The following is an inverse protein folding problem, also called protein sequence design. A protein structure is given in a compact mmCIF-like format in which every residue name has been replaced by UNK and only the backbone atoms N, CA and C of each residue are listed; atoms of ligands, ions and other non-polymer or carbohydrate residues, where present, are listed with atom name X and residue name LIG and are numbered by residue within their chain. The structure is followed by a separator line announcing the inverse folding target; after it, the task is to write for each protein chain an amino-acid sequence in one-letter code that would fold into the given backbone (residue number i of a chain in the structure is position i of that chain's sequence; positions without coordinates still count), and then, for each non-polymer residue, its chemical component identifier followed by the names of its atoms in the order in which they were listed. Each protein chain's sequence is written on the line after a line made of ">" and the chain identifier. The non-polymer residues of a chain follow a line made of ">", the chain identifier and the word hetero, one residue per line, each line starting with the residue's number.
data_IF_815695895177
#
_entry.id   IF_815695895177
#
_cell.length_a   1.000
_cell.length_b   1.000
_cell.length_c   1.000
_cell.angle_alpha   90.00
_cell.angle_beta   90.00
_cell.angle_gamma   90.00
#
_symmetry.space_group_name_H-M   'P 1'
#
loop_
_entity.id
_entity.type
_entity.pdbx_description
1 polymer ?
#
# COMPACT_ATOMS: atom_id res chain seq x y z
N UNK A 1 7.47 3.54 21.39
CA UNK A 1 7.29 2.41 20.11
C UNK A 1 7.46 3.22 18.95
N UNK A 2 7.48 2.78 17.52
CA UNK A 2 7.85 3.12 16.41
C UNK A 2 6.37 2.85 15.71
N UNK A 3 6.15 3.17 14.85
CA UNK A 3 5.03 3.33 13.80
C UNK A 3 5.30 1.91 13.13
N UNK A 4 4.45 1.28 13.02
CA UNK A 4 3.85 -0.65 12.36
C UNK A 4 3.60 0.11 11.11
N UNK A 5 4.85 -0.39 10.02
CA UNK A 5 3.78 0.22 8.68
C UNK A 5 3.81 -1.03 7.71
N UNK A 6 2.71 -2.09 7.32
CA UNK A 6 2.83 -3.03 6.64
C UNK A 6 2.90 -2.23 5.49
N UNK A 7 3.91 -2.77 4.21
CA UNK A 7 3.34 -3.08 2.82
C UNK A 7 2.91 -4.54 2.41
N UNK A 8 1.72 -4.20 1.60
CA UNK A 8 0.92 -5.84 1.42
C UNK A 8 0.89 -5.74 -0.40
N UNK A 9 0.33 -7.18 -0.88
CA UNK A 9 -0.13 -7.28 -1.84
C UNK A 9 -1.00 -8.71 -2.09
N UNK A 10 -2.10 -8.88 -2.77
CA UNK A 10 -2.47 -9.87 -3.04
C UNK A 10 -2.98 -10.31 -4.26
N UNK A 11 -3.01 -11.51 -4.40
CA UNK A 11 -3.75 -12.34 -5.19
C UNK A 11 -4.69 -12.97 -5.46
N UNK A 12 -5.55 -12.77 -6.20
CA UNK A 12 -6.52 -13.74 -6.39
C UNK A 12 -7.23 -14.53 -7.48
N UNK A 13 -8.38 -15.03 -7.10
CA UNK A 13 -8.71 -16.33 -8.64
C UNK A 13 -9.57 -15.20 -9.48
N UNK A 14 -9.86 -15.22 -10.57
CA UNK A 14 -10.83 -14.77 -11.47
C UNK A 14 -12.01 -15.02 -10.91
N UNK A 15 -13.27 -14.71 -11.43
CA UNK A 15 -14.64 -14.54 -11.77
C UNK A 15 -14.44 -15.86 -12.31
N UNK A 16 -15.26 -16.91 -12.28
CA UNK A 16 -15.38 -18.02 -13.65
C UNK A 16 -16.87 -17.46 -14.08
N UNK A 17 -17.36 -17.71 -15.34
CA UNK A 17 -18.28 -17.57 -16.01
C UNK A 17 -18.62 -17.91 -17.58
N UNK A 18 -19.39 -18.43 -17.76
CA UNK A 18 -20.25 -19.02 -18.99
C UNK A 18 -20.19 -17.85 -19.73
N UNK A 19 -19.48 -17.78 -20.99
CA UNK A 19 -19.81 -16.83 -22.07
C UNK A 19 -19.91 -17.20 -23.54
N UNK A 20 -20.91 -16.90 -24.42
CA UNK A 20 -21.21 -17.29 -25.68
C UNK A 20 -20.63 -17.33 -26.76
N UNK A 21 -19.01 -15.48 -26.34
CA UNK A 21 -18.51 -15.84 -27.37
C UNK A 21 -17.34 -14.69 -26.44
N UNK A 22 -16.27 -14.31 -26.90
CA UNK A 22 -14.70 -13.22 -26.49
C UNK A 22 -15.16 -12.12 -26.17
N UNK A 23 -15.99 -11.51 -27.43
CA UNK A 23 -16.23 -9.46 -27.33
C UNK A 23 -17.64 -9.29 -27.13
N UNK A 24 -17.59 -8.23 -26.09
CA UNK A 24 -18.80 -7.59 -26.13
C UNK A 24 -19.85 -8.41 -25.35
N UNK A 25 -19.00 -9.08 -24.43
CA UNK A 25 -20.70 -9.70 -23.14
C UNK A 25 -20.92 -8.82 -22.21
N UNK A 26 -21.97 -8.87 -21.59
CA UNK A 26 -21.92 -8.42 -20.05
C UNK A 26 -22.14 -9.63 -19.63
N UNK A 27 -21.56 -9.92 -17.85
CA UNK A 27 -21.56 -11.31 -17.48
C UNK A 27 -22.77 -11.16 -16.25
N UNK A 28 -23.71 -11.55 -16.58
CA UNK A 28 -24.79 -11.94 -15.68
C UNK A 28 -24.41 -12.66 -14.03
N UNK A 29 -25.23 -12.28 -13.16
CA UNK A 29 -24.88 -12.87 -11.80
C UNK A 29 -25.07 -14.34 -11.97
N UNK A 30 -26.25 -14.78 -12.83
CA UNK A 30 -26.37 -16.10 -13.22
C UNK A 30 -25.86 -17.06 -14.04
N UNK A 31 -24.86 -16.45 -14.77
CA UNK A 31 -23.49 -16.95 -15.38
C UNK A 31 -22.46 -16.87 -14.87
N UNK A 32 -22.26 -16.56 -13.57
CA UNK A 32 -20.96 -16.65 -12.52
C UNK A 32 -20.88 -18.23 -12.23
N UNK A 33 -19.81 -18.94 -12.29
CA UNK A 33 -19.79 -20.39 -11.95
C UNK A 33 -19.49 -20.66 -10.35
N UNK A 34 -18.09 -19.32 -10.09
CA UNK A 34 -17.61 -19.23 -9.07
C UNK A 34 -17.42 -18.20 -9.32
N UNK A 35 -17.17 -17.97 -7.91
CA UNK A 35 -16.80 -16.26 -7.68
C UNK A 35 -15.47 -16.38 -7.16
N UNK A 36 -14.87 -14.68 -7.39
CA UNK A 36 -12.84 -14.65 -6.92
C UNK A 36 -13.13 -15.55 -5.40
N UNK A 37 -11.62 -15.70 -5.13
CA UNK A 37 -11.12 -15.94 -3.89
C UNK A 37 -9.89 -15.25 -3.31
N UNK A 38 -9.06 -15.15 -2.55
CA UNK A 38 -7.64 -14.84 -1.85
C UNK A 38 -7.06 -15.97 -2.94
N UNK A 39 -6.00 -16.31 -3.06
CA UNK A 39 -4.80 -17.12 -3.60
C UNK A 39 -4.09 -17.32 -2.68
N UNK A 40 -3.40 -16.02 -2.84
CA UNK A 40 -1.83 -15.74 -1.89
C UNK A 40 -1.94 -14.13 -1.37
N UNK A 41 -1.56 -14.08 -0.62
CA UNK A 41 -0.82 -13.04 -0.02
C UNK A 41 0.43 -12.66 0.13
N UNK A 42 1.44 -11.71 0.23
CA UNK A 42 2.68 -11.16 0.89
C UNK A 42 3.15 -9.99 1.16
N UNK A 43 3.10 -9.83 2.29
CA UNK A 43 3.61 -8.36 3.18
C UNK A 43 5.03 -7.95 3.74
N UNK A 44 4.92 -7.48 4.29
CA UNK A 44 6.79 -7.07 4.82
C UNK A 44 6.25 -5.91 6.01
N UNK A 45 6.94 -5.87 7.14
CA UNK A 45 7.16 -4.63 7.56
C UNK A 45 7.93 -3.63 6.91
N UNK A 46 8.31 -2.32 6.86
CA UNK A 46 8.76 -1.20 6.28
C UNK A 46 10.29 -1.51 6.77
N UNK A 47 11.15 -1.24 6.08
CA UNK A 47 12.91 -1.44 6.75
C UNK A 47 13.21 -2.77 7.35
N UNK A 48 12.18 -4.07 7.42
CA UNK A 48 12.52 -5.33 7.81
C UNK A 48 13.02 -6.13 6.32
N UNK A 49 13.75 -7.29 7.26
CA UNK A 49 14.52 -7.82 5.74
C UNK A 49 13.07 -9.11 5.87
N UNK A 50 12.64 -9.48 6.64
CA UNK A 50 11.75 -10.66 6.30
C UNK A 50 10.61 -10.26 5.85
N UNK A 51 10.49 -11.60 4.76
CA UNK A 51 8.68 -11.60 3.89
C UNK A 51 7.89 -11.94 4.36
N UNK A 52 7.11 -11.82 4.79
CA UNK A 52 5.74 -12.18 5.34
C UNK A 52 5.05 -12.62 4.24
N UNK A 53 4.04 -14.46 3.81
CA UNK A 53 3.39 -14.31 2.66
C UNK A 53 2.64 -15.36 3.08
N UNK A 54 1.58 -15.74 2.81
CA UNK A 54 0.59 -17.24 2.99
C UNK A 54 0.26 -17.45 1.60
N UNK A 55 -0.23 -18.85 1.59
CA UNK A 55 -0.97 -19.15 0.17
C UNK A 55 -2.15 -20.24 0.78
N UNK A 56 -3.41 -20.14 0.29
CA UNK A 56 -3.94 -21.13 0.07
C UNK A 56 -3.98 -22.76 -0.17
N UNK A 57 -3.07 -22.85 -0.91
CA UNK A 57 -2.27 -23.94 -1.08
C UNK A 57 -1.85 -24.59 0.04
N UNK A 58 -1.56 -24.19 0.90
CA UNK A 58 -1.04 -24.86 2.45
C UNK A 58 -2.32 -25.21 3.58
N UNK A 59 -3.31 -24.92 2.36
CA UNK A 59 -4.61 -25.36 3.37
C UNK A 59 -5.31 -26.87 2.87
N UNK A 60 -5.12 -27.86 3.67
CA UNK A 60 -6.50 -28.70 3.19
C UNK A 60 -7.75 -28.68 3.32
N UNK A 61 -8.18 -28.45 2.18
CA UNK A 61 -9.68 -28.36 2.41
C UNK A 61 -10.12 -29.23 0.77
N UNK A 62 -11.16 -29.63 0.95
CA UNK A 62 -12.34 -29.92 0.11
C UNK A 62 -12.79 -29.18 -1.02
N UNK A 63 -12.54 -27.86 -0.46
CA UNK A 63 -13.27 -26.84 -1.03
C UNK A 63 -12.23 -25.40 -1.10
N UNK A 64 -11.56 -25.96 -2.50
CA UNK A 64 -10.47 -24.57 -2.53
C UNK A 64 -11.55 -22.82 -2.54
N UNK A 65 -13.07 -22.59 -2.48
CA UNK A 65 -13.54 -21.65 -2.41
C UNK A 65 -13.25 -21.25 -1.04
N UNK A 66 -12.36 -21.82 -0.43
CA UNK A 66 -12.30 -21.57 1.26
C UNK A 66 -11.13 -20.70 1.20
N UNK A 67 -11.02 -19.53 1.35
CA UNK A 67 -9.64 -18.63 1.60
C UNK A 67 -9.84 -18.42 3.30
N UNK A 68 -10.58 -18.83 3.71
CA UNK A 68 -10.79 -18.32 4.95
C UNK A 68 -9.28 -18.10 6.01
N UNK A 69 -8.54 -19.51 6.11
CA UNK A 69 -7.11 -19.30 6.82
C UNK A 69 -5.98 -18.50 6.40
N UNK A 70 -5.88 -18.33 4.50
CA UNK A 70 -5.69 -17.10 3.92
C UNK A 70 -5.80 -15.78 4.07
N UNK A 71 -7.27 -16.04 4.41
CA UNK A 71 -7.97 -14.71 4.94
C UNK A 71 -7.83 -13.85 6.25
N UNK A 72 -7.67 -14.92 7.24
CA UNK A 72 -7.41 -14.94 8.39
C UNK A 72 -5.71 -14.17 9.12
N UNK A 73 -5.00 -14.87 8.50
CA UNK A 73 -3.71 -14.72 8.69
C UNK A 73 -3.02 -13.19 7.88
N UNK A 74 -3.96 -13.03 7.13
CA UNK A 74 -3.71 -11.12 6.40
C UNK A 74 -4.59 -10.33 7.52
N UNK A 75 -5.52 -10.97 8.02
CA UNK A 75 -6.22 -10.11 8.98
C UNK A 75 -5.40 -9.76 10.36
N UNK A 76 -5.04 -10.52 10.59
CA UNK A 76 -4.07 -10.43 12.16
C UNK A 76 -2.87 -9.19 11.85
N UNK A 77 -2.32 -9.99 10.82
CA UNK A 77 -1.24 -8.60 10.28
C UNK A 77 -1.49 -6.66 9.75
N UNK A 78 -2.80 -7.07 9.36
CA UNK A 78 -3.56 -5.71 9.04
C UNK A 78 -4.33 -4.69 10.38
N UNK A 79 -4.87 -5.89 11.81
CA UNK A 79 -4.93 -5.51 12.58
C UNK A 79 -3.67 -5.26 13.53
N UNK A 80 -2.31 -5.60 13.48
CA UNK A 80 -1.33 -5.37 14.24
C UNK A 80 -1.14 -3.32 13.31
N UNK A 81 -1.20 -3.40 12.17
CA UNK A 81 -0.33 -2.16 11.43
C UNK A 81 -1.54 -0.68 12.22
N UNK A 82 -0.56 0.39 11.53
CA UNK A 82 -0.65 1.27 12.20
C UNK A 82 -0.56 2.06 11.12
N UNK A 83 -0.33 1.50 9.92
CA UNK A 83 -0.19 2.65 8.29
C UNK A 83 0.24 1.33 7.05
N UNK A 84 -0.90 1.27 6.61
CA UNK A 84 -0.48 0.23 5.55
C UNK A 84 -0.49 0.93 3.66
N UNK A 85 0.62 0.64 3.26
CA UNK A 85 0.98 0.50 1.97
C UNK A 85 0.40 -0.07 1.04
N UNK A 86 0.16 -0.05 0.16
CA UNK A 86 -0.55 -0.71 -1.48
C UNK A 86 0.24 0.02 -2.69
N UNK A 87 0.00 -0.28 -4.01
CA UNK A 87 -0.20 -0.06 -4.91
C UNK A 87 -1.43 -0.22 -5.60
N UNK A 88 -2.61 0.57 -5.73
CA UNK A 88 -3.92 0.40 -6.07
C UNK A 88 -4.86 -0.44 -5.04
N UNK A 89 -4.19 -0.48 -3.77
CA UNK A 89 -4.89 -0.98 -2.43
C UNK A 89 -6.34 -0.84 -2.09
N UNK A 90 -6.16 0.67 -2.21
CA UNK A 90 -7.57 1.40 -1.65
C UNK A 90 -8.37 0.79 -2.70
N UNK A 91 -8.53 0.44 -4.26
CA UNK A 91 -9.01 -0.11 -5.08
C UNK A 91 -9.82 -1.32 -5.28
N UNK A 92 -8.53 -2.50 -4.64
CA UNK A 92 -8.33 -3.73 -5.04
C UNK A 92 -8.01 -4.43 -3.77
N UNK A 93 -6.90 -4.37 -2.98
CA UNK A 93 -6.50 -5.31 -2.35
C UNK A 93 -7.23 -4.78 -0.90
N UNK A 94 -7.42 -3.82 -0.29
CA UNK A 94 -8.18 -3.80 0.60
C UNK A 94 -9.71 -3.83 0.74
N UNK A 95 -10.37 -3.84 -0.47
CA UNK A 95 -11.71 -4.01 -1.03
C UNK A 95 -12.09 -5.48 -1.16
N UNK A 96 -11.70 -6.31 -1.61
CA UNK A 96 -11.39 -7.68 -1.54
C UNK A 96 -11.11 -8.35 -0.76
N UNK A 97 -9.82 -7.87 0.60
CA UNK A 97 -10.10 -8.38 1.75
C UNK A 97 -11.18 -7.97 2.66
N UNK A 98 -11.53 -6.33 2.90
CA UNK A 98 -12.99 -6.22 3.29
C UNK A 98 -13.86 -7.04 3.10
N UNK A 99 -14.37 -7.44 1.58
CA UNK A 99 -15.49 -8.25 1.52
C UNK A 99 -15.11 -9.82 1.80
N UNK A 100 -13.90 -10.32 1.65
CA UNK A 100 -13.87 -11.79 2.33
C UNK A 100 -13.94 -11.53 3.48
N UNK A 101 -13.73 -10.39 4.55
CA UNK A 101 -13.46 -10.15 6.19
C UNK A 101 -15.30 -10.21 6.25
N UNK A 102 -15.91 -9.45 5.43
CA UNK A 102 -17.71 -9.99 5.60
C UNK A 102 -18.31 -11.37 5.32
N UNK A 103 -17.92 -11.54 4.14
CA UNK A 103 -17.92 -12.94 3.74
C UNK A 103 -17.85 -13.89 5.10
N UNK A 104 -16.48 -13.61 5.89
CA UNK A 104 -16.50 -14.90 6.63
C UNK A 104 -16.81 -14.70 8.27
N UNK A 105 -17.44 -13.46 8.09
CA UNK A 105 -18.08 -13.03 9.43
C UNK A 105 -16.94 -12.74 10.40
N UNK A 106 -15.82 -12.15 9.59
CA UNK A 106 -15.10 -11.72 10.77
C UNK A 106 -14.81 -10.05 10.94
N UNK A 107 -14.70 -9.41 12.32
CA UNK A 107 -14.75 -7.80 11.98
C UNK A 107 -13.93 -7.40 11.18
N UNK A 108 -13.87 -5.77 11.33
CA UNK A 108 -13.10 -5.26 10.40
C UNK A 108 -11.63 -5.26 11.49
N UNK A 109 -10.68 -5.25 10.66
CA UNK A 109 -9.25 -5.20 11.26
C UNK A 109 -9.08 -3.70 12.16
N UNK A 110 -8.17 -3.55 13.40
CA UNK A 110 -7.73 -1.87 14.01
C UNK A 110 -7.70 -0.78 13.12
N UNK A 111 -8.51 0.26 13.13
CA UNK A 111 -8.62 1.45 12.62
C UNK A 111 -6.40 1.82 12.19
N UNK A 112 -5.94 1.56 10.38
CA UNK A 112 -4.93 1.65 10.46
C UNK A 112 -5.43 2.89 8.97
N UNK A 113 -4.08 3.87 9.28
CA UNK A 113 -3.66 4.82 7.55
C UNK A 113 -3.08 4.04 6.89
N UNK A 114 -3.53 4.77 5.43
CA UNK A 114 -3.43 4.08 4.35
C UNK A 114 -2.62 4.85 3.67
N UNK A 115 -1.83 4.34 2.28
CA UNK A 115 -0.93 4.78 1.41
C UNK A 115 -1.14 4.20 0.48
N UNK A 116 -1.37 4.77 -0.48
CA UNK A 116 -1.74 4.23 -1.90
C UNK A 116 -0.64 4.82 -3.08
N UNK A 117 0.45 4.53 -3.50
CA UNK A 117 1.22 4.60 -4.19
C UNK A 117 0.87 5.17 -5.40
N UNK A 118 -0.47 4.10 -5.86
CA UNK A 118 -1.31 4.64 -7.13
C UNK A 118 -1.57 5.72 -7.39
N UNK A 119 -1.86 6.32 -6.22
CA UNK A 119 -2.54 7.71 -5.84
C UNK A 119 -1.46 8.91 -6.15
N UNK A 120 -0.36 8.49 -4.90
CA UNK A 120 0.69 9.49 -5.03
C UNK A 120 1.16 9.51 -6.28
N UNK A 121 1.34 8.64 -7.02
CA UNK A 121 1.62 8.69 -8.86
C UNK A 121 1.05 9.99 -9.23
N UNK A 122 -0.19 9.19 -9.10
CA UNK A 122 -1.25 10.41 -10.22
C UNK A 122 -1.09 11.77 -9.71
N UNK A 123 -1.63 11.97 -8.42
CA UNK A 123 -1.42 12.91 -7.71
C UNK A 123 -0.07 13.90 -8.05
N UNK A 124 0.98 13.40 -8.19
CA UNK A 124 2.53 14.20 -7.97
C UNK A 124 3.15 14.18 -9.36
N UNK A 125 2.73 13.18 -10.40
CA UNK A 125 3.90 13.34 -11.22
C UNK A 125 2.75 13.27 -12.50
N UNK A 126 3.77 13.16 -13.51
CA UNK A 126 2.81 12.65 -15.04
C UNK A 126 3.57 11.65 -15.70
N UNK A 127 3.99 10.99 -15.09
CA UNK A 127 4.63 9.42 -15.63
C UNK A 127 3.86 8.65 -16.92
N UNK A 128 4.55 8.20 -17.88
CA UNK A 128 3.62 7.69 -19.12
C UNK A 128 2.73 6.53 -18.60
N UNK A 129 2.89 6.15 -17.64
CA UNK A 129 2.03 5.12 -16.54
C UNK A 129 2.18 4.91 -15.59
N UNK A 130 1.55 4.60 -14.57
CA UNK A 130 1.62 4.38 -13.19
C UNK A 130 1.16 2.92 -12.71
N UNK A 131 0.99 2.23 -13.29
CA UNK A 131 1.23 0.57 -13.01
C UNK A 131 2.62 0.40 -12.44
N UNK A 132 2.88 -0.11 -11.54
CA UNK A 132 3.90 -0.57 -10.19
C UNK A 132 5.10 -0.79 -10.79
N UNK A 133 4.89 -2.09 -12.03
CA UNK A 133 6.09 -2.33 -13.17
C UNK A 133 7.15 -1.19 -13.57
N UNK A 134 6.05 -0.02 -14.40
CA UNK A 134 6.75 0.91 -15.27
C UNK A 134 7.04 1.76 -14.20
N UNK A 135 6.30 2.26 -12.95
CA UNK A 135 7.37 3.26 -11.87
C UNK A 135 8.89 2.59 -11.84
N UNK A 136 8.59 0.99 -11.29
CA UNK A 136 9.90 0.70 -10.80
C UNK A 136 10.95 0.68 -11.39
N UNK A 137 10.64 0.79 -13.42
CA UNK A 137 11.88 0.31 -13.83
C UNK A 137 11.95 1.58 -14.41
N UNK A 138 11.10 2.73 -14.44
CA UNK A 138 11.36 4.05 -14.92
C UNK A 138 12.31 4.77 -13.78
N UNK A 139 12.02 4.35 -12.00
CA UNK A 139 12.65 5.08 -11.26
C UNK A 139 14.16 3.69 -10.95
N UNK A 140 14.38 3.40 -11.78
CA UNK A 140 15.54 2.18 -11.17
C UNK A 140 15.74 1.67 -10.39
N UNK A 141 14.39 1.34 -9.74
CA UNK A 141 14.81 0.30 -8.67
C UNK A 141 14.13 -1.04 -8.44
N UNK A 142 13.56 -1.70 -10.52
CA UNK A 142 13.45 -3.22 -9.85
C UNK A 142 12.24 -3.02 -11.40
N UNK A 143 12.04 -4.56 -11.49
CA UNK A 143 10.69 -4.87 -12.37
C UNK A 143 9.92 -5.86 -12.03
N UNK A 144 9.05 -6.02 -12.20
CA UNK A 144 8.22 -7.31 -11.75
C UNK A 144 8.85 -8.31 -12.72
N UNK A 145 8.37 -9.29 -11.68
CA UNK A 145 8.64 -11.20 -12.11
C UNK A 145 7.62 -11.53 -13.59
N UNK A 146 7.59 -11.77 -14.20
CA UNK A 146 6.97 -12.53 -15.71
C UNK A 146 6.19 -13.34 -14.98
N UNK A 147 4.82 -13.16 -14.66
CA UNK A 147 3.80 -14.71 -14.86
C UNK A 147 3.77 -15.24 -15.96
N UNK A 148 3.51 -15.17 -16.77
CA UNK A 148 3.76 -16.01 -17.52
C UNK A 148 2.16 -15.86 -18.91
N UNK A 149 1.27 -14.90 -18.09
CA UNK A 149 -0.10 -14.51 -18.76
C UNK A 149 -1.29 -15.25 -17.40
N UNK A 150 -2.11 -15.77 -17.75
CA UNK A 150 -3.30 -16.00 -17.37
C UNK A 150 -2.88 -17.91 -17.22
N UNK A 151 -2.30 -18.27 -17.57
CA UNK A 151 -1.90 -19.92 -17.22
C UNK A 151 -1.39 -20.21 -16.09
N UNK A 152 -0.56 -18.80 -15.43
CA UNK A 152 -0.25 -18.96 -13.82
C UNK A 152 -1.82 -19.10 -12.71
N UNK A 153 -2.63 -18.54 -13.34
CA UNK A 153 -3.76 -18.40 -12.22
C UNK A 153 -4.77 -19.89 -13.35
N UNK A 154 -4.46 -20.23 -13.90
CA UNK A 154 -5.26 -21.43 -14.57
C UNK A 154 -4.11 -22.79 -13.93
N UNK A 155 -3.43 -22.71 -13.91
CA UNK A 155 -2.28 -23.77 -13.81
C UNK A 155 -2.48 -23.90 -11.43
N UNK A 156 -2.56 -22.73 -11.15
CA UNK A 156 -3.42 -22.72 -9.18
C UNK A 156 -4.27 -23.27 -9.28
N UNK A 157 -5.69 -22.83 -10.07
CA UNK A 157 -6.82 -23.39 -10.00
C UNK A 157 -7.22 -24.76 -10.26
N UNK A 158 -5.96 -25.46 -11.27
CA UNK A 158 -5.62 -27.12 -11.45
C UNK A 158 -4.97 -27.28 -10.61
N UNK A 159 -4.41 -27.00 -9.49
CA UNK A 159 -3.86 -27.62 -8.51
C UNK A 159 -2.65 -27.92 -8.38
N UNK A 160 -2.06 -27.28 -9.99
CA UNK A 160 -0.54 -27.37 -9.85
C UNK A 160 0.33 -27.06 -9.05
N UNK A 161 1.06 -27.69 -7.73
CA UNK A 161 2.32 -27.47 -6.89
C UNK A 161 3.17 -25.92 -7.80
N UNK A 162 3.80 -26.16 -8.73
CA UNK A 162 4.74 -25.23 -9.24
C UNK A 162 4.31 -23.82 -9.51
N UNK A 163 2.69 -23.78 -9.75
CA UNK A 163 1.63 -22.74 -10.34
C UNK A 163 1.61 -22.08 -8.88
N UNK A 164 1.01 -22.77 -7.44
CA UNK A 164 1.22 -22.10 -6.99
C UNK A 164 2.47 -21.37 -6.16
N UNK A 165 3.48 -22.56 -6.25
CA UNK A 165 5.08 -21.25 -5.89
C UNK A 165 5.15 -20.55 -6.64
N UNK A 166 5.34 -20.38 -8.04
CA UNK A 166 5.41 -19.47 -8.54
C UNK A 166 4.30 -18.00 -8.54
N UNK A 167 3.28 -18.22 -8.11
CA UNK A 167 2.37 -17.29 -7.61
C UNK A 167 2.53 -16.65 -6.44
N UNK A 168 3.20 -17.42 -5.31
CA UNK A 168 3.29 -17.01 -4.05
C UNK A 168 4.98 -15.87 -4.10
N UNK A 169 6.28 -16.79 -5.01
CA UNK A 169 7.49 -15.79 -5.43
C UNK A 169 6.82 -15.10 -6.27
N UNK A 170 5.62 -14.38 -7.16
CA UNK A 170 5.72 -13.04 -8.04
C UNK A 170 4.89 -12.21 -7.00
N UNK A 171 3.97 -12.66 -5.77
CA UNK A 171 3.47 -11.41 -5.02
C UNK A 171 4.81 -11.29 -4.21
N UNK A 172 5.35 -11.95 -3.42
CA UNK A 172 6.67 -11.91 -2.92
C UNK A 172 7.47 -10.93 -3.41
N UNK A 173 7.88 -10.48 -5.16
CA UNK A 173 8.51 -10.02 -5.54
C UNK A 173 7.54 -8.29 -5.58
N UNK A 174 6.80 -8.62 -5.48
CA UNK A 174 5.65 -7.49 -5.95
C UNK A 174 5.64 -6.22 -4.87
N UNK A 175 5.58 -7.14 -3.62
CA UNK A 175 5.83 -6.00 -2.04
C UNK A 175 7.41 -5.38 -2.20
N UNK A 176 8.03 -6.41 -2.69
CA UNK A 176 9.31 -5.80 -2.42
C UNK A 176 9.90 -4.94 -3.46
N UNK A 177 9.25 -4.68 -4.60
CA UNK A 177 9.70 -3.56 -5.51
C UNK A 177 8.42 -2.48 -5.06
N UNK A 178 7.15 -3.04 -4.45
CA UNK A 178 6.50 -1.99 -4.03
C UNK A 178 7.36 -0.75 -3.04
N UNK A 179 8.23 -1.89 -1.90
CA UNK A 179 8.78 -0.69 -0.95
C UNK A 179 9.89 0.11 -1.61
N UNK A 180 10.84 -0.51 -2.54
CA UNK A 180 11.55 0.53 -3.25
C UNK A 180 10.42 2.01 -3.63
N UNK A 181 9.58 1.21 -4.97
CA UNK A 181 8.83 2.41 -5.49
C UNK A 181 8.65 3.18 -4.38
N UNK A 182 7.82 2.73 -3.33
CA UNK A 182 7.31 3.86 -2.21
C UNK A 182 8.38 4.47 -1.42
N UNK A 183 9.54 3.92 -1.41
CA UNK A 183 10.51 4.52 -1.02
C UNK A 183 11.27 6.19 -1.80
N UNK A 184 11.05 5.30 -2.86
CA UNK A 184 11.44 6.94 -3.52
C UNK A 184 10.10 8.01 -4.11
N UNK A 185 8.93 7.76 -3.92
CA UNK A 185 7.85 8.17 -3.87
C UNK A 185 7.43 9.03 -2.29
N UNK A 186 8.34 8.62 -1.53
CA UNK A 186 8.06 9.26 -0.06
C UNK A 186 8.28 10.92 0.29
N UNK A 187 9.25 11.26 -0.81
CA UNK A 187 9.33 12.76 -0.13
C UNK A 187 8.72 13.35 -0.54
N UNK A 188 7.75 13.30 -1.61
CA UNK A 188 6.67 13.85 -2.42
C UNK A 188 5.47 13.77 -2.02
N UNK A 189 5.39 12.49 -0.33
CA UNK A 189 3.89 12.35 0.10
C UNK A 189 3.89 13.31 1.41
N UNK A 190 2.85 14.85 1.01
CA UNK A 190 2.73 15.52 1.48
C UNK A 190 2.19 15.34 2.83
N UNK A 191 0.86 14.42 2.78
CA UNK A 191 0.35 14.04 3.68
C UNK A 191 0.42 12.49 4.28
N UNK A 192 1.82 12.39 4.67
CA UNK A 192 2.03 10.78 4.73
C UNK A 192 1.63 11.20 6.56
N UNK A 193 1.40 9.87 7.08
CA UNK A 193 0.96 10.04 8.45
C UNK A 193 2.19 10.07 9.15
N UNK A 194 2.12 11.06 10.61
CA UNK A 194 3.56 11.52 11.10
C UNK A 194 3.79 10.33 11.56
N UNK A 195 4.96 9.82 11.39
CA UNK A 195 5.55 8.60 12.12
C UNK A 195 6.12 8.65 13.27
N UNK A 196 6.31 10.20 13.63
CA UNK A 196 6.85 11.02 14.91
C UNK A 196 5.45 10.66 15.99
N UNK A 197 4.07 10.86 15.69
CA UNK A 197 3.33 10.57 16.48
C UNK A 197 2.96 9.10 17.48
N UNK A 198 3.62 8.12 16.69
CA UNK A 198 3.82 7.09 17.16
C UNK A 198 4.63 6.79 17.87
N UNK A 199 5.94 7.71 18.06
CA UNK A 199 6.88 7.57 19.29
C UNK A 199 6.70 8.23 20.96
N UNK A 200 7.31 7.42 21.46
CA UNK A 200 7.01 7.60 22.90
C UNK A 200 8.80 8.45 23.09
N UNK A 201 9.52 8.51 21.72
CA UNK A 201 11.08 9.97 22.33
C UNK A 201 10.26 11.25 22.05
N UNK A 202 10.80 11.81 22.95
CA UNK A 202 10.96 13.35 22.56
C UNK A 202 12.28 14.26 21.46
N UNK A 203 12.23 13.37 20.64
CA UNK A 203 13.14 13.81 19.93
C UNK A 203 12.09 14.25 18.40
N UNK A 204 13.03 15.20 17.72
CA UNK A 204 12.70 15.96 16.42
C UNK A 204 13.30 15.09 15.88
N UNK A 205 12.21 14.13 14.64
CA UNK A 205 12.45 13.17 13.71
C UNK A 205 11.76 13.85 12.39
N UNK A 206 12.42 13.72 11.22
CA UNK A 206 11.57 13.33 9.75
C UNK A 206 9.60 12.86 10.41
N UNK A 207 8.88 13.42 10.12
CA UNK A 207 7.47 13.07 10.11
C UNK A 207 7.09 11.94 9.34
N UNK A 208 8.09 11.88 8.19
CA UNK A 208 7.84 10.57 6.92
C UNK A 208 8.51 9.57 7.35
N UNK A 209 9.34 9.54 7.91
CA UNK A 209 10.64 8.39 7.91
C UNK A 209 11.31 7.83 8.93
N UNK A 210 10.61 9.02 10.35
CA UNK A 210 11.44 8.68 11.24
C UNK A 210 13.12 9.22 11.57
N UNK A 211 13.62 9.63 10.68
CA UNK A 211 15.25 9.68 10.59
C UNK A 211 15.18 10.81 11.73
N UNK A 212 16.31 11.05 12.51
CA UNK A 212 16.68 12.68 13.25
C UNK A 212 17.73 13.00 12.53
N UNK A 213 17.94 12.89 11.12
CA UNK A 213 18.35 13.79 10.54
C UNK A 213 17.82 14.71 9.46
N UNK A 214 17.40 15.83 10.14
CA UNK A 214 16.45 17.00 10.19
C UNK A 214 17.25 18.05 10.02
N UNK A 215 17.26 18.95 9.09
CA UNK A 215 18.10 20.56 9.10
C UNK A 215 17.13 21.44 8.95
N UNK A 216 16.96 22.72 9.33
CA UNK A 216 16.33 23.65 8.99
C UNK A 216 16.80 24.03 8.07
N UNK A 217 16.16 24.13 6.87
CA UNK A 217 15.76 24.68 5.48
C UNK A 217 15.10 26.04 4.93
N UNK A 218 15.23 27.10 5.59
CA UNK A 218 14.63 28.31 4.91
C UNK A 218 13.18 28.24 5.93
N UNK A 219 12.28 29.24 5.36
CA UNK A 219 10.74 29.48 5.59
C UNK A 219 9.83 28.22 4.98
N UNK A 220 9.31 27.84 5.43
CA UNK A 220 7.44 27.68 4.85
C UNK A 220 6.33 28.73 5.04
N UNK A 221 5.48 29.39 3.63
CA UNK A 221 4.76 29.75 4.04
C UNK A 221 3.39 29.73 3.73
N UNK A 222 2.56 29.85 4.63
CA UNK A 222 0.96 29.69 4.41
C UNK A 222 0.41 31.33 3.81
N UNK A 223 -0.50 31.55 3.39
CA UNK A 223 -1.59 32.63 3.87
C UNK A 223 -1.08 33.42 4.58
N UNK A 224 -1.23 33.39 5.60
CA UNK A 224 -1.47 33.69 7.21
C UNK A 224 0.23 33.70 8.30
N UNK A 225 0.93 32.78 7.49
CA UNK A 225 1.51 32.29 8.64
C UNK A 225 2.98 32.00 7.98
N UNK A 226 3.95 32.08 8.77
CA UNK A 226 5.56 31.57 8.54
C UNK A 226 6.15 30.36 9.33
N UNK A 227 6.66 29.30 9.44
CA UNK A 227 6.82 28.28 9.92
C UNK A 227 8.38 28.05 9.64
N UNK A 228 9.07 27.47 10.01
CA UNK A 228 10.69 27.41 10.02
C UNK A 228 9.89 25.86 9.34
N UNK A 229 11.09 25.29 8.03
CA UNK A 229 11.01 24.86 7.23
C UNK A 229 12.49 23.45 7.24
N UNK A 230 12.42 22.44 7.48
CA UNK A 230 12.99 21.50 7.45
C UNK A 230 13.32 20.62 6.33
N UNK A 231 15.11 19.85 5.53
CA UNK A 231 14.50 18.80 5.17
C UNK A 231 15.36 17.65 5.49
N UNK A 232 14.78 16.39 5.34
CA UNK A 232 15.51 15.06 5.77
C UNK A 232 16.60 14.71 5.09
N UNK A 233 17.77 14.58 5.38
CA UNK A 233 18.75 13.63 4.67
C UNK A 233 18.46 12.90 4.36
N UNK A 234 17.29 11.72 5.27
CA UNK A 234 16.82 10.07 5.71
C UNK A 234 16.59 9.64 3.42
N UNK A 235 15.76 10.46 3.88
CA UNK A 235 14.11 10.50 3.09
C UNK A 235 13.98 11.42 2.11
N UNK A 236 14.84 12.98 1.99
CA UNK A 236 14.38 13.70 1.15
C UNK A 236 13.11 14.94 1.55
N UNK A 237 12.33 13.89 2.43
CA UNK A 237 11.14 15.38 2.53
C UNK A 237 11.10 16.51 3.21
N UNK A 238 11.14 17.43 2.70
CA UNK A 238 10.33 18.79 3.68
C UNK A 238 9.43 18.43 4.81
N UNK A 239 9.63 18.94 5.78
CA UNK A 239 8.65 18.80 6.50
C UNK A 239 8.26 20.26 7.20
N UNK A 240 7.77 21.06 8.47
CA UNK A 240 7.68 22.29 8.74
C UNK A 240 7.83 22.04 10.42
N UNK A 241 7.89 22.95 11.04
CA UNK A 241 7.19 23.37 12.51
C UNK A 241 5.47 23.69 12.52
N UNK A 242 5.13 22.78 13.65
CA UNK A 242 3.44 22.93 13.90
C UNK A 242 2.88 24.33 13.90
N UNK A 243 3.64 25.25 15.02
CA UNK A 243 3.68 26.68 15.49
C UNK A 243 4.09 27.25 14.34
N UNK A 244 3.30 28.60 14.32
CA UNK A 244 4.52 29.87 13.63
C UNK A 244 5.69 30.29 14.46
N UNK A 245 6.59 30.51 13.33
CA UNK A 245 7.63 31.37 14.23
C UNK A 245 7.78 32.75 14.28
N UNK A 246 6.55 33.23 13.58
CA UNK A 246 5.95 35.41 13.86
C UNK A 246 5.94 35.34 15.47
N UNK A 247 6.38 36.59 15.63
CA UNK A 247 6.34 37.25 16.56
C UNK A 247 4.70 37.23 16.91
N UNK A 248 4.01 37.49 17.82
CA UNK A 248 2.78 38.03 18.36
C UNK A 248 2.12 39.03 17.46
N UNK A 249 3.42 40.45 17.22
CA UNK A 249 2.99 41.76 16.80
C UNK A 249 3.15 41.68 15.28
N UNK A 250 4.02 40.69 14.52
CA UNK A 250 3.94 40.42 13.21
C UNK A 250 2.41 39.42 12.51
N UNK A 251 2.21 38.71 13.57
CA UNK A 251 0.55 38.04 13.29
C UNK A 251 -0.44 39.34 12.74
N UNK A 252 -0.51 40.09 14.10
CA UNK A 252 -1.48 41.16 14.21
C UNK A 252 -1.48 41.95 13.00
N UNK A 253 -0.12 42.26 11.87
CA UNK A 253 -0.17 42.97 10.93
C UNK A 253 -0.54 42.06 9.81
N UNK A 254 -0.90 40.82 9.90
CA UNK A 254 -1.26 40.36 8.50
C UNK A 254 -2.94 40.14 8.16
N UNK A 255 -3.19 40.56 6.99
CA UNK A 255 -4.25 40.42 6.72
C UNK A 255 -4.44 39.17 5.90
N UNK A 256 -5.73 38.52 5.57
CA UNK A 256 -6.01 37.62 4.63
C UNK A 256 -6.89 38.07 3.65
N UNK A 257 -6.62 37.61 2.54
CA UNK A 257 -8.04 38.18 1.27
C UNK A 257 -9.42 37.56 1.77
N UNK A 258 -10.30 38.64 2.08
CA UNK A 258 -12.20 38.12 2.19
C UNK A 258 -12.42 37.53 1.19
N UNK A 259 -11.85 37.13 -0.07
CA UNK A 259 -12.91 36.95 -1.45
C UNK A 259 -12.06 35.85 -2.38
#
# INVERSE_FOLDING_TARGET
>A
MTAKILLLDIETKPVQAYVWSLWKQNVGINQIEADWSVLTWAAKWLDDDEMLSDSQWYYESDDTEHDYRVVDSMWELLDEADIVIGHNSDKFDLKKLNARFAYHKMPPPSPYQKIDTLKVARKHFNFTSNKLDYLAQHLGVGKKMKTGGFELWTGCMNQEEDSWNKMLKYNKRDVKILEKVYKRLLPWITNHPNVSVYSDKEERVCPNCGSHKVYKRGHYYTKIGRYQKYICDGCGAFSKERTSNQTPVKRKTILSGAV
#
